data_IF_337559863927
#
_entry.id   IF_337559863927
#
_cell.length_a   1.000
_cell.length_b   1.000
_cell.length_c   1.000
_cell.angle_alpha   90.00
_cell.angle_beta   90.00
_cell.angle_gamma   90.00
#
_symmetry.space_group_name_H-M   'P 1'
#
loop_
_entity.id
_entity.type
_entity.pdbx_description
1 polymer ?
#
# COMPACT_ATOMS: atom_id res chain seq x y z
N UNK A 1 23.28 23.98 -46.16
CA UNK A 1 24.69 24.26 -44.81
C UNK A 1 24.95 22.63 -44.94
N UNK A 2 25.81 22.17 -45.08
CA UNK A 2 27.01 20.99 -44.92
C UNK A 2 25.67 19.80 -44.16
N UNK A 3 25.94 18.50 -45.25
CA UNK A 3 27.05 17.68 -45.34
C UNK A 3 28.33 17.29 -44.40
N UNK A 4 28.48 16.05 -44.06
CA UNK A 4 29.58 15.26 -43.69
C UNK A 4 30.00 15.13 -42.56
N UNK A 5 30.10 14.15 -41.77
CA UNK A 5 31.41 13.78 -41.04
C UNK A 5 31.11 12.53 -40.95
N UNK A 6 31.56 10.91 -41.40
CA UNK A 6 31.56 9.69 -40.35
C UNK A 6 32.86 9.83 -40.35
N UNK A 7 33.33 8.95 -39.37
CA UNK A 7 34.44 8.93 -38.60
C UNK A 7 34.27 6.90 -38.69
N UNK A 8 35.20 6.41 -39.08
CA UNK A 8 35.55 5.00 -39.10
C UNK A 8 37.02 4.87 -38.69
N UNK A 9 37.05 4.05 -37.61
CA UNK A 9 38.15 3.85 -37.13
C UNK A 9 38.74 2.46 -37.33
N UNK A 10 39.32 1.92 -38.22
CA UNK A 10 39.79 0.37 -38.72
C UNK A 10 41.33 0.61 -38.23
N UNK A 11 41.61 -0.80 -37.32
CA UNK A 11 42.84 -2.05 -36.59
C UNK A 11 43.92 -1.15 -37.20
N UNK A 12 44.19 -1.43 -35.87
CA UNK A 12 45.81 -2.70 -35.94
C UNK A 12 45.91 -3.49 -34.51
N UNK A 13 46.23 -5.02 -34.70
CA UNK A 13 46.04 -5.67 -33.81
C UNK A 13 47.45 -6.03 -33.00
N UNK A 14 47.52 -6.14 -31.89
CA UNK A 14 48.67 -6.67 -31.01
C UNK A 14 48.83 -8.17 -30.91
N UNK A 15 49.78 -8.16 -31.05
CA UNK A 15 50.24 -9.73 -31.41
C UNK A 15 50.25 -11.36 -30.05
N UNK A 16 50.03 -12.43 -30.52
CA UNK A 16 50.42 -13.40 -29.36
C UNK A 16 51.47 -13.88 -29.91
N UNK A 17 51.77 -14.71 -28.78
CA UNK A 17 53.23 -15.35 -28.75
C UNK A 17 52.30 -16.89 -28.08
N UNK A 18 53.14 -17.90 -28.68
CA UNK A 18 52.50 -19.48 -28.32
C UNK A 18 53.35 -20.42 -27.36
N UNK A 19 52.18 -21.09 -26.71
CA UNK A 19 53.06 -22.63 -26.56
C UNK A 19 53.28 -22.48 -24.82
N UNK A 20 52.41 -23.28 -23.88
CA UNK A 20 52.78 -24.66 -23.47
C UNK A 20 51.48 -25.62 -23.46
N UNK A 21 51.35 -27.32 -23.77
CA UNK A 21 50.62 -27.80 -23.94
C UNK A 21 50.79 -28.57 -22.80
N UNK A 22 49.68 -29.00 -22.09
CA UNK A 22 49.07 -30.41 -21.84
C UNK A 22 49.31 -30.59 -20.16
N UNK A 23 48.57 -30.08 -19.05
CA UNK A 23 48.11 -31.71 -18.72
C UNK A 23 46.29 -31.47 -18.28
N UNK A 24 45.64 -32.59 -18.89
CA UNK A 24 44.72 -33.29 -18.71
C UNK A 24 44.31 -33.47 -17.28
N UNK A 25 43.58 -33.02 -16.86
CA UNK A 25 43.15 -34.47 -15.29
C UNK A 25 41.42 -34.19 -15.38
N UNK A 26 40.78 -34.87 -16.01
CA UNK A 26 39.03 -35.39 -14.95
C UNK A 26 38.60 -34.59 -14.39
N UNK A 27 37.12 -34.04 -14.82
CA UNK A 27 36.00 -33.95 -14.38
C UNK A 27 36.29 -34.23 -12.54
N UNK A 28 35.62 -33.32 -11.75
CA UNK A 28 34.68 -33.05 -11.04
C UNK A 28 33.69 -31.64 -11.65
N UNK A 29 32.84 -32.03 -12.77
CA UNK A 29 31.69 -31.20 -12.22
C UNK A 29 30.99 -30.98 -11.21
N UNK A 30 31.30 -30.18 -9.72
CA UNK A 30 30.46 -29.82 -9.17
C UNK A 30 29.71 -28.59 -9.44
N UNK A 31 28.51 -29.27 -10.36
CA UNK A 31 27.55 -28.29 -10.84
C UNK A 31 26.95 -28.07 -8.85
N UNK A 32 27.43 -26.85 -8.89
CA UNK A 32 26.62 -26.19 -7.64
C UNK A 32 25.21 -25.91 -8.06
N UNK A 33 24.50 -27.45 -7.62
CA UNK A 33 22.80 -27.03 -7.43
C UNK A 33 22.52 -25.90 -7.38
N UNK A 34 22.29 -24.68 -8.25
CA UNK A 34 21.52 -23.78 -7.85
C UNK A 34 20.44 -23.96 -6.74
N UNK A 35 20.33 -23.65 -5.40
CA UNK A 35 18.98 -23.98 -4.95
C UNK A 35 17.79 -23.77 -5.51
N UNK A 36 16.87 -23.97 -5.81
CA UNK A 36 15.75 -24.18 -6.32
C UNK A 36 14.82 -23.06 -5.40
N UNK A 37 14.14 -21.99 -5.80
CA UNK A 37 13.57 -21.15 -5.57
C UNK A 37 12.55 -22.11 -4.40
N UNK A 38 12.06 -21.97 -3.00
CA UNK A 38 11.57 -22.60 -2.11
C UNK A 38 10.09 -21.55 -2.08
N UNK A 39 9.17 -22.61 -2.56
CA UNK A 39 7.94 -21.49 -2.86
C UNK A 39 6.99 -22.60 -1.45
N UNK A 40 6.09 -21.50 -1.25
CA UNK A 40 4.99 -22.32 -0.22
C UNK A 40 4.83 -23.94 -0.58
N UNK A 41 4.13 -24.73 0.24
CA UNK A 41 3.90 -25.85 -0.16
C UNK A 41 2.57 -26.04 1.02
N UNK A 42 1.41 -26.39 0.82
CA UNK A 42 1.31 -26.96 -1.26
C UNK A 42 0.69 -25.58 -1.63
N UNK A 43 1.48 -25.33 -3.25
CA UNK A 43 0.55 -24.74 -4.75
C UNK A 43 -0.66 -25.28 -5.28
N UNK A 44 -1.18 -24.38 -5.77
CA UNK A 44 -2.15 -24.64 -6.63
C UNK A 44 -2.10 -25.88 -7.65
N UNK A 45 -2.69 -26.68 -8.22
CA UNK A 45 -3.06 -27.48 -9.01
C UNK A 45 -2.66 -26.75 -10.63
N UNK A 46 -1.62 -26.96 -11.57
CA UNK A 46 -1.16 -26.23 -12.80
C UNK A 46 -0.86 -25.18 -12.59
N UNK A 47 0.01 -25.00 -11.32
CA UNK A 47 1.02 -23.96 -10.74
C UNK A 47 2.40 -23.61 -12.23
N UNK A 48 3.17 -22.51 -12.35
CA UNK A 48 3.68 -22.30 -13.49
C UNK A 48 4.31 -21.02 -12.70
N UNK A 49 5.60 -21.61 -12.41
CA UNK A 49 7.06 -20.42 -11.87
C UNK A 49 7.34 -20.02 -12.95
N UNK A 50 6.93 -20.00 -14.18
CA UNK A 50 7.63 -18.94 -14.93
C UNK A 50 8.09 -20.42 -16.24
N UNK A 51 8.02 -19.32 -17.67
CA UNK A 51 7.69 -18.33 -18.21
C UNK A 51 6.06 -18.73 -17.89
N UNK A 52 5.53 -17.40 -17.73
CA UNK A 52 3.95 -17.35 -17.65
C UNK A 52 3.52 -16.90 -18.84
N UNK A 53 2.10 -17.58 -19.15
CA UNK A 53 1.30 -17.14 -20.11
C UNK A 53 -0.13 -15.99 -19.31
N UNK A 54 0.12 -15.02 -19.60
CA UNK A 54 -1.08 -14.16 -19.06
C UNK A 54 -2.64 -14.56 -19.27
N UNK A 55 -2.43 -15.17 -20.76
CA UNK A 55 -4.27 -15.77 -21.34
C UNK A 55 -4.66 -16.77 -19.94
N UNK A 56 -3.70 -17.31 -19.20
CA UNK A 56 -4.17 -18.18 -18.30
C UNK A 56 -4.51 -17.66 -17.01
N UNK A 57 -5.66 -17.79 -16.38
CA UNK A 57 -6.17 -17.06 -15.25
C UNK A 57 -5.26 -17.32 -13.43
N UNK A 58 -4.27 -18.56 -13.80
CA UNK A 58 -3.61 -19.06 -12.65
C UNK A 58 -2.12 -18.25 -13.00
N UNK A 59 -1.91 -18.25 -14.58
CA UNK A 59 -0.45 -17.29 -14.32
C UNK A 59 -0.61 -16.19 -14.71
N UNK A 60 -1.83 -15.41 -14.69
CA UNK A 60 -2.17 -14.09 -14.23
C UNK A 60 -2.00 -13.89 -13.07
N UNK A 61 -3.07 -14.40 -12.10
CA UNK A 61 -2.62 -14.44 -10.54
C UNK A 61 -1.65 -14.60 -9.98
N UNK A 62 -0.72 -15.78 -10.32
CA UNK A 62 0.94 -15.89 -10.17
C UNK A 62 1.79 -14.30 -10.03
N UNK A 63 1.91 -13.95 -11.41
CA UNK A 63 2.33 -13.15 -11.84
C UNK A 63 1.81 -11.83 -10.45
N UNK A 64 -0.15 -11.31 -10.71
CA UNK A 64 -0.02 -10.38 -9.64
C UNK A 64 0.69 -10.67 -8.26
N UNK A 65 0.18 -11.97 -7.74
CA UNK A 65 0.70 -12.25 -6.72
C UNK A 65 2.51 -12.48 -6.13
N UNK A 66 3.15 -12.56 -6.95
CA UNK A 66 4.76 -12.10 -7.11
C UNK A 66 4.98 -10.41 -6.87
N UNK A 67 4.13 -9.90 -7.36
CA UNK A 67 4.38 -8.38 -7.28
C UNK A 67 3.95 -7.67 -6.08
N UNK A 68 2.92 -8.61 -5.33
CA UNK A 68 2.56 -7.58 -4.15
C UNK A 68 2.59 -8.39 -3.02
N UNK A 69 3.42 -9.93 -3.03
CA UNK A 69 4.36 -10.22 -2.06
C UNK A 69 5.13 -11.45 -2.38
N UNK A 70 5.12 -12.40 -0.93
CA UNK A 70 6.21 -13.26 -1.88
C UNK A 70 5.21 -15.00 -1.60
N UNK A 71 5.62 -15.91 -2.87
CA UNK A 71 5.12 -16.94 -3.16
C UNK A 71 6.17 -17.96 -2.24
N UNK A 72 6.92 -17.76 -1.68
CA UNK A 72 7.66 -18.65 -0.49
C UNK A 72 6.97 -18.45 1.11
N UNK A 73 5.42 -17.72 0.80
CA UNK A 73 5.32 -17.31 2.28
C UNK A 73 6.04 -16.24 3.50
N UNK A 74 6.98 -15.97 2.85
CA UNK A 74 7.92 -14.83 3.83
C UNK A 74 7.01 -13.83 3.78
N UNK A 75 6.87 -13.07 5.00
CA UNK A 75 6.11 -11.67 5.26
C UNK A 75 7.19 -10.77 4.21
N UNK A 76 6.55 -9.79 3.65
CA UNK A 76 7.34 -8.54 2.54
C UNK A 76 6.75 -7.35 3.08
N UNK A 77 7.26 -6.37 3.51
CA UNK A 77 7.37 -5.07 3.17
C UNK A 77 6.65 -4.21 2.35
N UNK A 78 6.00 -3.26 2.27
CA UNK A 78 5.93 -2.53 0.79
C UNK A 78 5.65 -1.10 1.81
N UNK A 79 6.30 0.16 1.00
CA UNK A 79 6.32 1.47 1.85
C UNK A 79 5.57 2.24 0.37
N UNK A 80 4.45 3.23 0.81
CA UNK A 80 4.05 4.08 -0.19
C UNK A 80 3.40 5.53 0.23
N UNK A 81 4.86 5.90 0.30
CA UNK A 81 5.07 7.38 0.19
C UNK A 81 4.27 8.12 -0.89
N UNK A 82 3.71 9.20 -0.42
CA UNK A 82 2.76 10.30 -1.08
C UNK A 82 2.02 11.73 -0.59
N UNK A 83 1.02 11.66 -1.86
CA UNK A 83 0.25 13.59 -0.88
C UNK A 83 -0.71 12.99 -0.60
N UNK A 84 -1.47 14.04 -0.01
CA UNK A 84 -3.27 14.08 0.03
C UNK A 84 -3.26 15.31 0.13
N UNK A 85 -4.38 15.83 -0.52
CA UNK A 85 -4.99 16.98 -1.46
C UNK A 85 -6.63 17.52 -0.84
N UNK A 86 -6.88 17.97 -0.02
CA UNK A 86 -8.17 18.90 -0.51
C UNK A 86 -8.46 19.20 -1.94
N UNK A 87 -9.49 19.10 -2.18
CA UNK A 87 -10.53 19.52 -3.63
C UNK A 87 -11.50 19.93 -3.37
N UNK A 88 -11.80 21.16 -3.24
CA UNK A 88 -13.37 21.42 -3.20
C UNK A 88 -13.88 22.51 -4.42
N UNK A 89 -15.05 21.99 -5.19
CA UNK A 89 -15.52 22.87 -6.19
C UNK A 89 -15.64 24.58 -6.13
N UNK A 90 -15.18 24.89 -7.18
CA UNK A 90 -15.29 26.63 -7.26
C UNK A 90 -14.63 27.40 -5.64
N UNK A 91 -13.78 26.85 -5.46
CA UNK A 91 -12.87 26.87 -4.33
C UNK A 91 -11.38 27.10 -4.72
N UNK A 92 -10.69 25.64 -4.19
CA UNK A 92 -9.36 25.54 -4.41
C UNK A 92 -9.29 23.96 -4.37
N UNK A 93 -7.67 23.95 -4.62
CA UNK A 93 -6.37 22.54 -4.46
C UNK A 93 -5.79 23.03 -3.48
N UNK A 94 -5.76 22.13 -2.38
CA UNK A 94 -4.44 22.15 -1.67
C UNK A 94 -4.23 20.99 -0.75
N UNK A 95 -2.47 20.63 -1.34
CA UNK A 95 -1.48 19.76 -0.78
C UNK A 95 -1.54 20.22 1.19
N UNK A 96 -2.17 19.28 1.39
CA UNK A 96 -2.48 19.44 2.86
C UNK A 96 -1.25 18.55 3.77
N UNK A 97 -1.23 17.32 3.09
CA UNK A 97 -0.19 16.62 3.93
C UNK A 97 0.67 16.13 2.82
N UNK A 98 2.22 15.68 2.83
CA UNK A 98 2.72 14.79 2.51
C UNK A 98 1.93 13.09 3.43
N UNK A 99 2.16 12.42 2.00
CA UNK A 99 1.83 11.16 3.65
C UNK A 99 2.82 9.73 3.26
N UNK A 100 2.46 9.18 4.37
CA UNK A 100 3.84 7.81 4.24
C UNK A 100 3.16 6.53 5.20
N UNK A 101 2.97 5.10 4.16
CA UNK A 101 2.37 4.21 4.60
C UNK A 101 3.78 3.32 4.81
N UNK A 102 2.85 1.98 5.60
CA UNK A 102 3.79 1.36 5.66
C UNK A 102 3.18 -0.20 5.54
N UNK A 103 3.35 -1.11 4.46
CA UNK A 103 2.29 -2.43 4.43
C UNK A 103 3.27 -3.47 4.78
N UNK A 104 2.18 -4.58 5.34
CA UNK A 104 3.00 -5.77 6.10
C UNK A 104 2.21 -7.03 5.16
N UNK A 105 2.61 -7.78 4.12
CA UNK A 105 1.60 -9.26 3.29
C UNK A 105 2.33 -10.38 3.71
N UNK A 106 1.79 -10.72 3.93
CA UNK A 106 2.34 -12.38 3.36
C UNK A 106 1.05 -13.40 2.80
N UNK A 107 1.84 -14.23 2.28
CA UNK A 107 0.90 -15.33 1.39
C UNK A 107 0.83 -17.02 2.20
N UNK A 108 -0.50 -17.31 2.06
CA UNK A 108 -0.73 -19.10 2.24
C UNK A 108 -1.63 -19.22 0.97
N UNK A 109 -1.10 -20.35 0.82
CA UNK A 109 -1.92 -21.38 -0.12
C UNK A 109 -2.95 -22.19 0.24
N UNK A 110 -4.64 -22.38 0.79
CA UNK A 110 -5.49 -22.91 1.43
C UNK A 110 -5.99 -24.18 -0.32
N UNK A 111 -5.69 -25.56 -0.07
CA UNK A 111 -6.27 -26.31 -1.22
C UNK A 111 -7.72 -26.89 -0.63
N UNK A 112 -8.19 -26.38 0.40
CA UNK A 112 -9.62 -26.90 1.06
C UNK A 112 -10.71 -25.82 0.38
N UNK A 113 -10.31 -24.24 0.40
CA UNK A 113 -10.69 -23.79 -0.10
C UNK A 113 -10.53 -22.79 -1.65
N UNK A 114 -9.78 -23.70 -2.28
CA UNK A 114 -8.81 -23.19 -3.24
C UNK A 114 -8.80 -21.80 -3.77
N UNK A 115 -8.24 -21.01 -2.97
CA UNK A 115 -7.14 -20.37 -3.45
C UNK A 115 -6.04 -19.74 -2.17
N UNK A 116 -5.78 -18.58 -2.32
CA UNK A 116 -4.63 -17.65 -1.96
C UNK A 116 -5.23 -16.69 -0.52
N UNK A 117 -4.68 -17.05 0.59
CA UNK A 117 -4.81 -16.07 1.62
C UNK A 117 -4.22 -15.56 1.62
N UNK A 118 -4.22 -13.76 1.47
CA UNK A 118 -3.24 -13.09 1.84
C UNK A 118 -3.71 -12.23 2.60
N UNK A 119 -2.33 -12.19 3.72
CA UNK A 119 -2.61 -11.38 5.54
C UNK A 119 -2.12 -10.44 5.32
N UNK A 120 -2.23 -9.26 5.42
CA UNK A 120 -2.07 -7.90 5.33
C UNK A 120 -2.11 -7.05 7.01
N UNK A 121 -1.46 -6.33 6.70
CA UNK A 121 -1.91 -4.91 7.76
C UNK A 121 -1.16 -3.78 7.05
N UNK A 122 -1.67 -2.51 7.27
CA UNK A 122 -1.33 -1.13 6.71
C UNK A 122 -1.19 -0.12 7.91
N UNK A 123 -0.29 0.63 7.83
CA UNK A 123 -0.67 2.73 8.41
C UNK A 123 -0.22 3.50 7.53
N UNK A 124 -0.96 4.37 7.16
CA UNK A 124 -0.77 5.46 6.53
C UNK A 124 -0.51 6.87 7.68
N UNK A 125 0.54 7.33 7.99
CA UNK A 125 0.77 8.57 8.73
C UNK A 125 0.57 9.81 7.46
N UNK A 126 -0.22 10.61 7.83
CA UNK A 126 -0.10 11.69 7.92
C UNK A 126 1.41 13.04 8.38
N UNK A 127 1.79 13.54 7.19
CA UNK A 127 2.96 14.31 7.60
C UNK A 127 3.29 15.83 7.23
N UNK A 128 4.25 16.58 7.71
CA UNK A 128 3.84 17.73 7.65
C UNK A 128 4.54 18.00 6.28
N UNK A 129 3.89 18.56 5.21
CA UNK A 129 4.44 18.84 3.71
C UNK A 129 5.72 19.28 3.36
N UNK A 130 6.02 20.53 4.87
CA UNK A 130 7.52 20.71 4.45
C UNK A 130 8.55 20.30 5.46
N UNK A 131 8.34 19.58 5.91
CA UNK A 131 9.54 19.06 6.95
C UNK A 131 9.07 17.05 7.35
N UNK A 132 8.27 16.70 6.65
CA UNK A 132 7.91 15.54 6.91
C UNK A 132 8.01 14.51 8.25
N UNK A 133 7.48 15.47 9.37
CA UNK A 133 7.47 15.35 10.19
C UNK A 133 5.87 14.42 10.43
N UNK A 134 5.89 13.57 11.25
CA UNK A 134 4.36 12.58 11.59
C UNK A 134 3.74 13.80 12.55
N UNK A 135 2.64 14.23 11.84
CA UNK A 135 1.52 15.02 12.22
C UNK A 135 0.46 13.95 13.65
N UNK A 136 0.85 14.75 15.21
CA UNK A 136 0.01 14.20 16.15
C UNK A 136 -1.26 16.04 16.17
N UNK A 137 -1.02 16.71 15.20
CA UNK A 137 -1.59 17.91 15.39
C UNK A 137 -1.92 18.68 14.02
N UNK A 138 -2.82 19.09 13.92
CA UNK A 138 -2.56 19.72 11.93
C UNK A 138 -4.13 21.04 12.18
N UNK A 139 -3.62 21.91 11.69
CA UNK A 139 -4.32 23.33 11.36
C UNK A 139 -4.99 23.20 10.12
N UNK A 140 -6.65 23.17 10.29
CA UNK A 140 -7.29 22.92 8.92
C UNK A 140 -7.46 24.00 8.33
N UNK A 141 -6.93 23.74 7.20
CA UNK A 141 -6.81 25.66 6.69
C UNK A 141 -8.14 26.08 5.76
N UNK A 142 -9.05 25.45 5.71
CA UNK A 142 -10.35 25.67 5.55
C UNK A 142 -11.55 25.72 6.84
N UNK A 143 -11.26 25.22 7.62
CA UNK A 143 -11.83 25.61 8.86
C UNK A 143 -11.29 26.23 9.89
N UNK A 144 -9.69 27.05 10.06
CA UNK A 144 -9.08 27.60 10.63
C UNK A 144 -9.01 26.83 11.93
N UNK A 145 -9.30 25.70 12.43
CA UNK A 145 -9.22 24.95 13.45
C UNK A 145 -7.81 23.95 13.66
N UNK A 146 -7.36 24.05 14.89
CA UNK A 146 -6.07 22.65 14.76
C UNK A 146 -7.40 21.53 15.45
N UNK A 147 -6.44 20.50 14.53
CA UNK A 147 -7.76 19.23 15.59
C UNK A 147 -6.29 18.26 15.63
N UNK A 148 -6.73 17.26 16.45
CA UNK A 148 -6.18 16.00 16.49
C UNK A 148 -5.90 15.03 15.32
N UNK A 149 -4.93 15.28 14.83
CA UNK A 149 -4.22 13.88 13.38
C UNK A 149 -5.04 12.41 13.53
N UNK A 150 -6.08 12.15 12.91
CA UNK A 150 -6.00 10.45 13.18
C UNK A 150 -5.53 9.69 12.08
N UNK A 151 -4.35 9.01 12.25
CA UNK A 151 -3.36 8.58 11.32
C UNK A 151 -4.45 7.21 11.01
N UNK A 152 -4.47 6.39 9.67
CA UNK A 152 -4.66 5.02 9.12
C UNK A 152 -3.95 4.10 9.40
N UNK A 153 -5.08 3.13 10.65
CA UNK A 153 -4.30 1.81 11.16
C UNK A 153 -5.26 0.98 10.65
N UNK A 154 -4.70 -0.15 9.26
CA UNK A 154 -5.62 -1.04 9.25
C UNK A 154 -4.93 -2.52 9.59
N UNK A 155 -5.01 -3.26 11.04
CA UNK A 155 -4.74 -3.91 11.01
C UNK A 155 -6.13 -4.79 11.50
N UNK A 156 -6.39 -5.97 11.31
CA UNK A 156 -5.77 -6.93 9.98
C UNK A 156 -6.33 -6.65 8.46
N UNK A 157 -6.13 -6.52 7.76
CA UNK A 157 -6.82 -6.46 6.25
C UNK A 157 -6.50 -7.49 5.65
N UNK A 158 -7.91 -8.38 5.51
CA UNK A 158 -7.06 -10.04 4.85
C UNK A 158 -8.22 -9.83 3.32
N UNK A 159 -7.32 -10.52 2.24
CA UNK A 159 -7.85 -10.72 1.51
C UNK A 159 -7.68 -11.98 0.83
N UNK A 160 -9.02 -12.64 0.41
CA UNK A 160 -9.08 -13.91 -0.25
C UNK A 160 -8.92 -14.04 -1.95
N UNK A 161 -8.22 -14.65 -2.43
CA UNK A 161 -7.85 -14.78 -3.84
C UNK A 161 -8.03 -16.21 -3.88
N UNK A 162 -9.76 -16.28 -4.86
CA UNK A 162 -9.97 -17.26 -5.04
C UNK A 162 -9.18 -17.82 -6.18
N UNK A 163 -9.04 -19.14 -7.16
CA UNK A 163 -8.53 -20.05 -8.25
C UNK A 163 -9.33 -19.47 -9.32
N UNK A 164 -10.43 -19.73 -8.75
CA UNK A 164 -11.73 -19.74 -10.42
C UNK A 164 -13.01 -18.86 -10.34
N UNK A 165 -13.83 -18.61 -9.25
CA UNK A 165 -14.72 -17.32 -8.83
C UNK A 165 -14.68 -16.80 -7.98
N UNK A 166 -15.53 -15.53 -8.08
CA UNK A 166 -15.61 -14.17 -6.74
C UNK A 166 -14.87 -13.06 -6.81
N UNK A 167 -14.76 -12.40 -5.96
CA UNK A 167 -14.50 -11.10 -6.33
C UNK A 167 -13.00 -10.55 -6.50
N UNK A 168 -12.37 -11.37 -6.21
CA UNK A 168 -10.47 -11.54 -6.62
C UNK A 168 -10.17 -12.24 -7.42
N UNK A 169 -10.94 -13.10 -7.96
CA UNK A 169 -10.84 -14.25 -8.82
C UNK A 169 -10.03 -13.98 -10.04
N UNK A 170 -9.26 -14.33 -10.99
CA UNK A 170 -8.30 -13.73 -11.62
C UNK A 170 -9.23 -14.26 -13.10
N UNK A 171 -9.23 -13.55 -14.10
CA UNK A 171 -7.72 -12.71 -14.54
C UNK A 171 -7.96 -11.33 -14.01
N UNK A 172 -7.40 -10.57 -13.74
CA UNK A 172 -6.91 -9.52 -13.50
C UNK A 172 -6.34 -8.70 -14.73
N UNK A 173 -6.99 -7.50 -15.37
CA UNK A 173 -6.53 -6.53 -16.02
C UNK A 173 -5.30 -6.00 -16.57
N UNK A 174 -4.51 -6.03 -17.50
CA UNK A 174 -3.33 -6.02 -17.70
C UNK A 174 -2.94 -5.24 -18.60
N UNK A 175 -1.82 -4.78 -18.78
CA UNK A 175 -1.00 -4.14 -19.97
C UNK A 175 0.27 -4.31 -20.06
N UNK A 176 1.16 -4.56 -21.34
CA UNK A 176 2.67 -5.15 -21.58
C UNK A 176 2.92 -4.47 -22.31
N UNK A 177 4.23 -3.71 -22.25
CA UNK A 177 5.00 -2.94 -23.17
C UNK A 177 6.59 -3.15 -22.99
N UNK A 178 7.26 -4.27 -24.01
CA UNK A 178 8.18 -4.60 -23.55
C UNK A 178 8.68 -5.22 -22.63
N UNK A 179 9.44 -5.33 -21.60
CA UNK A 179 9.23 -6.04 -20.41
C UNK A 179 8.45 -5.20 -19.23
N UNK A 180 7.92 -4.08 -19.83
CA UNK A 180 7.06 -3.33 -18.52
C UNK A 180 5.76 -3.97 -18.32
N UNK A 181 5.20 -4.59 -17.37
CA UNK A 181 3.92 -5.59 -17.22
C UNK A 181 3.42 -4.04 -16.10
N UNK A 182 2.14 -4.09 -16.02
CA UNK A 182 1.35 -3.13 -15.53
C UNK A 182 -0.29 -4.16 -15.43
N UNK A 183 -0.59 -4.14 -13.99
CA UNK A 183 -1.69 -4.44 -13.92
C UNK A 183 -2.49 -3.38 -13.44
N UNK A 184 -3.67 -2.89 -14.06
CA UNK A 184 -4.76 -2.02 -13.62
C UNK A 184 -5.88 -2.53 -12.92
N UNK A 185 -5.85 -1.97 -11.58
CA UNK A 185 -7.29 -2.31 -10.76
C UNK A 185 -7.77 -0.93 -10.36
N UNK A 186 -9.33 -0.84 -10.99
CA UNK A 186 -9.78 0.26 -10.94
C UNK A 186 -11.06 -0.08 -9.89
N UNK A 187 -11.09 0.30 -8.66
CA UNK A 187 -12.25 -0.26 -7.51
C UNK A 187 -13.03 1.12 -7.19
N UNK A 188 -13.67 1.29 -7.67
CA UNK A 188 -15.12 2.56 -7.01
C UNK A 188 -16.38 1.37 -6.05
N UNK A 189 -16.30 1.65 -4.94
CA UNK A 189 -17.24 1.46 -4.03
C UNK A 189 -18.54 2.35 -4.11
N UNK A 190 -19.72 1.67 -4.65
CA UNK A 190 -20.95 2.22 -4.85
C UNK A 190 -21.52 2.21 -3.25
N UNK A 191 -22.57 3.84 -2.75
CA UNK A 191 -23.55 3.57 -2.34
C UNK A 191 -23.72 2.25 -2.08
N UNK A 192 -23.79 2.06 -0.53
CA UNK A 192 -24.68 0.47 -0.03
C UNK A 192 -25.13 1.06 1.35
N UNK A 193 -26.49 0.33 1.56
CA UNK A 193 -26.98 0.53 2.79
C UNK A 193 -26.38 0.03 3.97
N UNK A 194 -25.84 1.17 4.88
CA UNK A 194 -25.19 0.59 6.27
C UNK A 194 -23.60 0.14 5.87
N UNK A 195 -23.18 0.45 4.74
CA UNK A 195 -21.63 0.20 4.74
C UNK A 195 -20.81 1.62 5.12
N UNK A 196 -21.40 2.51 5.44
CA UNK A 196 -20.67 3.52 6.35
C UNK A 196 -20.98 3.75 8.39
N UNK A 197 -20.30 3.16 8.89
CA UNK A 197 -20.32 3.26 10.09
C UNK A 197 -19.95 4.87 10.90
N UNK A 198 -19.80 5.89 10.43
CA UNK A 198 -20.17 7.31 10.37
C UNK A 198 -21.15 8.27 9.61
N UNK A 199 -22.51 7.53 10.08
CA UNK A 199 -23.18 7.95 8.94
C UNK A 199 -23.58 9.78 9.24
N UNK A 200 -23.63 10.32 7.87
CA UNK A 200 -24.20 11.92 8.02
C UNK A 200 -25.19 12.22 9.21
N UNK A 201 -25.89 11.25 9.09
CA UNK A 201 -27.53 11.55 10.38
C UNK A 201 -26.87 11.37 11.97
N UNK A 202 -26.29 10.50 11.87
CA UNK A 202 -25.34 10.42 13.57
C UNK A 202 -24.51 11.38 13.77
N UNK A 203 -23.55 11.56 12.63
CA UNK A 203 -22.02 12.49 12.67
C UNK A 203 -22.01 13.42 11.58
N UNK A 204 -23.06 14.63 11.73
CA UNK A 204 -22.86 15.16 10.78
C UNK A 204 -21.37 16.52 10.47
N UNK A 205 -21.06 16.76 11.50
CA UNK A 205 -19.65 17.33 11.56
C UNK A 205 -18.48 16.15 10.55
N UNK A 206 -18.53 14.69 10.89
CA UNK A 206 -17.75 13.90 10.50
C UNK A 206 -17.60 13.39 9.65
N UNK A 207 -18.85 13.36 8.63
CA UNK A 207 -19.37 12.71 7.15
C UNK A 207 -20.27 13.22 6.14
N UNK A 208 -19.65 13.32 5.20
CA UNK A 208 -20.62 14.12 4.17
C UNK A 208 -22.13 13.47 3.86
N UNK A 209 -21.71 11.73 4.33
CA UNK A 209 -22.85 11.25 3.49
C UNK A 209 -23.55 10.28 4.48
N UNK A 210 -24.93 9.74 4.57
CA UNK A 210 -24.60 8.34 4.93
C UNK A 210 -24.07 7.27 4.53
N UNK A 211 -23.74 6.97 2.94
CA UNK A 211 -23.37 5.85 2.37
C UNK A 211 -21.56 6.35 2.11
N UNK A 212 -20.73 5.54 2.39
CA UNK A 212 -19.27 5.53 2.32
C UNK A 212 -19.09 4.96 0.48
N UNK A 213 -18.80 6.38 0.39
CA UNK A 213 -18.07 6.30 -1.06
C UNK A 213 -16.62 6.19 -1.60
N UNK A 214 -15.60 5.91 -2.06
CA UNK A 214 -14.78 5.81 -2.36
C UNK A 214 -13.85 5.43 -3.93
N UNK A 215 -12.86 5.78 -4.76
CA UNK A 215 -12.65 5.16 -5.51
C UNK A 215 -11.39 5.10 -5.33
N UNK A 216 -10.52 3.96 -5.89
CA UNK A 216 -9.58 3.46 -5.78
C UNK A 216 -8.93 3.10 -6.81
N UNK A 217 -7.52 3.57 -7.27
CA UNK A 217 -7.37 3.01 -8.58
C UNK A 217 -5.43 2.67 -8.56
N UNK A 218 -5.45 1.49 -8.90
CA UNK A 218 -3.77 1.09 -8.61
C UNK A 218 -3.36 0.63 -10.74
N UNK A 219 -1.93 0.87 -10.47
CA UNK A 219 -1.07 0.19 -11.38
C UNK A 219 0.70 -0.03 -11.30
N UNK A 220 -0.11 -1.49 -10.48
CA UNK A 220 0.91 -2.71 -10.34
C UNK A 220 1.98 -2.98 -11.25
N UNK A 221 3.00 -2.34 -10.95
CA UNK A 221 3.90 -2.76 -12.31
C UNK A 221 5.08 -3.25 -11.57
N UNK A 222 5.78 -4.44 -12.86
CA UNK A 222 6.93 -5.21 -12.72
C UNK A 222 7.24 -5.40 -14.13
N UNK A 223 8.89 -6.12 -13.74
CA UNK A 223 9.31 -6.84 -14.99
C UNK A 223 8.82 -8.07 -15.52
N UNK A 224 8.77 -8.12 -16.76
CA UNK A 224 8.44 -9.26 -17.55
C UNK A 224 9.43 -10.49 -16.91
N UNK A 225 10.46 -10.09 -17.61
CA UNK A 225 11.37 -11.37 -17.47
C UNK A 225 11.67 -11.66 -15.89
N UNK A 226 11.64 -10.62 -14.99
CA UNK A 226 11.67 -11.02 -13.63
C UNK A 226 10.72 -12.14 -13.31
N UNK A 227 9.34 -11.88 -14.19
CA UNK A 227 8.15 -12.44 -13.59
C UNK A 227 8.33 -14.04 -13.67
N UNK A 228 9.00 -13.95 -15.15
CA UNK A 228 9.32 -15.29 -16.13
C UNK A 228 10.12 -15.50 -16.11
N UNK A 229 10.90 -15.38 -14.85
CA UNK A 229 12.46 -15.59 -13.96
C UNK A 229 11.65 -17.35 -13.02
N UNK A 230 11.89 -18.65 -13.16
CA UNK A 230 11.27 -19.72 -12.38
C UNK A 230 11.85 -19.83 -11.01
N UNK A 231 13.10 -18.69 -10.69
CA UNK A 231 13.64 -18.72 -9.26
C UNK A 231 13.31 -17.38 -8.30
N UNK A 232 12.22 -16.99 -9.21
CA UNK A 232 11.68 -15.73 -8.27
C UNK A 232 10.48 -16.32 -7.51
N UNK A 233 10.73 -15.96 -6.64
CA UNK A 233 9.20 -16.47 -5.44
C UNK A 233 8.49 -15.13 -5.25
N UNK A 234 9.26 -13.74 -5.73
CA UNK A 234 8.62 -12.77 -5.73
C UNK A 234 9.39 -11.44 -6.38
N UNK A 235 9.02 -10.56 -6.91
CA UNK A 235 9.14 -9.98 -7.83
C UNK A 235 9.10 -8.00 -7.52
N UNK A 236 10.10 -7.05 -7.50
CA UNK A 236 9.92 -6.08 -6.76
C UNK A 236 9.04 -5.42 -7.76
N UNK A 237 7.96 -4.47 -7.18
CA UNK A 237 7.20 -4.02 -7.59
C UNK A 237 7.23 -2.44 -7.04
N UNK A 238 6.69 -1.60 -8.65
CA UNK A 238 6.41 -0.19 -8.53
C UNK A 238 5.27 -0.10 -8.46
N UNK A 239 4.33 0.67 -7.48
CA UNK A 239 2.54 0.86 -7.66
C UNK A 239 1.99 2.33 -7.63
N UNK A 240 1.58 2.72 -8.96
CA UNK A 240 1.16 4.19 -8.84
C UNK A 240 -0.56 3.50 -8.12
N UNK A 241 -0.48 4.48 -6.75
CA UNK A 241 -2.30 4.34 -6.32
C UNK A 241 -2.60 5.74 -6.05
N UNK A 242 -4.10 5.92 -6.72
CA UNK A 242 -4.69 6.81 -6.40
C UNK A 242 -5.79 6.67 -5.39
N UNK A 243 -6.48 7.67 -4.38
CA UNK A 243 -7.65 7.12 -3.59
C UNK A 243 -8.36 8.59 -4.18
N UNK A 244 -9.70 8.70 -4.00
CA UNK A 244 -10.56 9.56 -3.90
C UNK A 244 -11.77 9.25 -3.32
N UNK A 245 -12.01 10.31 -1.96
CA UNK A 245 -13.21 9.72 -0.38
C UNK A 245 -13.44 11.00 -0.30
N UNK A 246 -14.75 10.46 0.43
CA UNK A 246 -15.24 11.63 1.21
C UNK A 246 -14.14 12.18 2.41
N UNK A 247 -14.72 13.62 2.93
CA UNK A 247 -13.37 13.46 3.87
C UNK A 247 -13.04 12.90 5.11
N UNK A 248 -12.08 12.98 5.57
CA UNK A 248 -11.72 11.60 6.81
C UNK A 248 -12.32 12.61 7.93
N UNK A 249 -12.98 11.67 8.54
CA UNK A 249 -13.70 12.06 9.84
C UNK A 249 -12.72 13.65 10.75
N UNK A 250 -11.72 13.42 11.00
CA UNK A 250 -10.94 14.68 11.63
C UNK A 250 -10.86 15.65 10.70
N UNK A 251 -11.24 15.59 9.80
CA UNK A 251 -11.15 17.27 9.19
C UNK A 251 -12.35 18.13 9.61
N UNK A 252 -13.37 17.22 10.32
CA UNK A 252 -14.61 18.06 10.58
C UNK A 252 -15.11 18.67 9.33
N UNK A 253 -15.19 18.28 8.28
CA UNK A 253 -15.95 19.04 7.03
C UNK A 253 -16.91 18.56 6.37
N UNK A 254 -17.94 18.09 7.45
CA UNK A 254 -19.01 17.04 7.01
C UNK A 254 -19.53 17.40 6.08
N UNK A 255 -20.24 19.13 7.08
CA UNK A 255 -21.21 20.19 6.32
C UNK A 255 -20.55 20.36 4.60
N UNK A 256 -19.11 20.10 4.27
CA UNK A 256 -18.16 21.07 2.88
C UNK A 256 -18.56 20.16 2.07
N UNK A 257 -18.50 20.70 0.59
CA UNK A 257 -18.75 19.92 -0.55
C UNK A 257 -17.53 20.20 -0.95
N UNK A 258 -17.12 18.90 -1.33
CA UNK A 258 -15.46 18.29 -2.15
C UNK A 258 -14.99 16.71 -1.68
N UNK A 259 -13.86 16.59 -1.68
CA UNK A 259 -13.42 15.03 -1.68
C UNK A 259 -11.53 15.67 -1.09
N UNK A 260 -10.98 14.50 -0.57
CA UNK A 260 -9.85 14.13 -0.38
C UNK A 260 -8.98 13.21 -1.28
N UNK A 261 -8.14 13.87 -1.94
CA UNK A 261 -7.57 13.05 -3.25
C UNK A 261 -6.08 12.50 -2.27
N UNK A 262 -5.61 11.29 -2.60
CA UNK A 262 -4.21 10.48 -2.79
C UNK A 262 -3.55 10.12 -3.61
N UNK A 263 -2.64 10.56 -3.68
CA UNK A 263 -1.52 9.76 -4.69
C UNK A 263 -0.05 9.53 -4.31
N UNK A 264 0.12 8.33 -4.14
CA UNK A 264 1.17 7.75 -3.89
C UNK A 264 2.02 6.90 -5.04
N UNK A 265 3.55 6.82 -4.56
CA UNK A 265 3.93 6.25 -5.62
C UNK A 265 4.69 4.79 -4.33
N UNK A 266 4.64 3.52 -4.82
CA UNK A 266 4.88 2.66 -3.60
C UNK A 266 5.57 1.45 -4.38
N UNK A 267 6.36 0.66 -2.98
CA UNK A 267 7.08 -0.07 -3.62
C UNK A 267 7.34 -1.45 -3.31
N UNK A 268 7.53 -2.44 -2.92
CA UNK A 268 8.02 -3.72 -2.03
C UNK A 268 9.70 -3.51 -2.14
N UNK A 269 9.41 -3.21 -1.20
CA UNK A 269 10.90 -3.30 -0.44
C UNK A 269 12.13 -4.29 -0.58
N UNK A 270 13.39 -4.01 -0.99
CA UNK A 270 14.60 -4.46 -1.23
C UNK A 270 15.08 -5.42 0.08
N UNK A 271 15.25 -4.27 1.56
CA UNK A 271 15.55 -4.68 2.39
C UNK A 271 15.26 -4.72 3.66
N UNK A 272 13.69 -4.66 3.51
CA UNK A 272 12.76 -4.83 4.59
C UNK A 272 12.61 -3.54 5.45
N UNK A 273 12.68 -3.69 6.64
CA UNK A 273 12.58 -3.02 7.57
C UNK A 273 13.53 -1.35 7.22
N UNK A 274 14.75 -1.86 7.10
CA UNK A 274 15.57 -0.85 6.39
C UNK A 274 15.43 0.13 5.56
N UNK A 275 14.68 -0.50 4.68
CA UNK A 275 13.99 0.81 3.57
C UNK A 275 12.86 1.66 3.98
N UNK A 276 12.66 1.56 5.13
CA UNK A 276 11.84 2.52 5.50
C UNK A 276 12.73 3.76 6.29
N UNK A 277 11.73 5.44 5.29
CA UNK A 277 12.25 6.56 6.10
C UNK A 277 12.42 6.02 7.65
N UNK A 278 13.77 6.56 8.07
CA UNK A 278 14.09 7.12 9.34
C UNK A 278 13.17 7.35 10.45
N UNK A 279 12.42 8.39 10.03
CA UNK A 279 11.29 9.27 10.66
C UNK A 279 10.06 8.66 11.32
N UNK A 280 9.86 8.04 9.78
CA UNK A 280 8.58 6.99 10.00
C UNK A 280 9.21 5.43 10.79
N UNK A 281 10.08 5.26 10.69
CA UNK A 281 10.37 3.89 11.76
C UNK A 281 10.39 4.30 12.51
N UNK A 282 11.00 4.98 13.25
CA UNK A 282 10.50 5.74 14.79
C UNK A 282 9.65 5.71 15.29
N UNK A 283 8.94 6.82 14.32
CA UNK A 283 7.11 6.91 14.73
C UNK A 283 6.78 5.53 14.75
N UNK A 284 6.84 4.84 13.72
CA UNK A 284 6.33 3.17 13.93
C UNK A 284 6.59 2.39 14.78
N UNK A 285 8.11 2.74 15.52
CA UNK A 285 8.54 1.71 16.51
C UNK A 285 7.80 2.37 18.11
N UNK A 286 7.80 3.23 18.09
CA UNK A 286 7.12 3.90 19.54
C UNK A 286 5.49 3.48 19.31
N UNK A 287 4.55 3.55 18.23
CA UNK A 287 2.94 3.87 18.04
C UNK A 287 2.71 2.23 17.80
N UNK A 288 3.07 1.47 17.10
CA UNK A 288 2.87 0.61 16.10
C UNK A 288 3.93 -0.37 15.95
N UNK A 289 4.94 -0.88 16.87
CA UNK A 289 6.21 -1.86 16.88
C UNK A 289 5.78 -3.37 16.38
N UNK A 290 4.78 -3.47 16.09
CA UNK A 290 4.13 -5.22 15.47
C UNK A 290 4.27 -4.48 13.89
N UNK A 291 4.64 -3.74 13.42
CA UNK A 291 4.65 -3.49 11.75
C UNK A 291 6.63 -4.06 11.52
N UNK A 292 7.10 -3.57 12.59
CA UNK A 292 8.77 -3.95 12.34
C UNK A 292 9.01 -5.23 12.92
N UNK A 293 8.24 -5.50 13.88
CA UNK A 293 8.88 -7.33 14.20
C UNK A 293 8.32 -8.58 13.58
N UNK A 294 9.40 -8.87 13.24
CA UNK A 294 9.32 -10.53 12.15
C UNK A 294 8.42 -11.32 13.04
N UNK A 295 7.24 -11.89 12.92
CA UNK A 295 6.49 -11.69 11.15
C UNK A 295 6.07 -10.86 10.56
N UNK A 296 5.69 -9.13 11.08
CA UNK A 296 4.94 -8.26 11.44
C UNK A 296 3.92 -8.20 10.21
N UNK A 297 3.81 -8.98 9.34
CA UNK A 297 2.43 -9.49 9.10
C UNK A 297 1.64 -10.36 9.87
N UNK A 298 0.38 -10.03 10.00
CA UNK A 298 -0.35 -10.94 10.61
C UNK A 298 -0.55 -12.88 10.18
N UNK A 299 -0.10 -13.77 11.53
CA UNK A 299 0.01 -15.49 10.89
C UNK A 299 -1.55 -15.59 10.71
N UNK A 300 -2.36 -15.14 11.74
CA UNK A 300 -3.89 -16.30 11.39
C UNK A 300 -4.64 -15.67 10.98
N UNK A 301 -5.64 -16.16 10.15
CA UNK A 301 -6.71 -15.98 8.89
C UNK A 301 -7.74 -15.90 9.99
N UNK A 302 -8.48 -14.80 10.04
CA UNK A 302 -10.21 -14.70 10.58
C UNK A 302 -11.24 -14.22 9.95
N UNK A 303 -12.35 -14.77 9.72
CA UNK A 303 -13.57 -13.60 8.99
C UNK A 303 -13.82 -12.66 9.77
N UNK A 304 -12.98 -12.14 10.94
CA UNK A 304 -13.78 -11.08 11.32
C UNK A 304 -12.86 -9.76 11.40
N UNK A 305 -13.69 -8.89 11.28
CA UNK A 305 -13.95 -7.21 11.49
C UNK A 305 -12.54 -7.29 10.90
N UNK A 306 -12.49 -6.05 10.13
CA UNK A 306 -11.41 -5.19 9.17
C UNK A 306 -11.47 -4.08 10.10
N UNK A 307 -10.80 -3.77 11.02
CA UNK A 307 -10.55 -2.48 11.90
C UNK A 307 -9.92 -1.78 10.57
N UNK A 308 -11.06 -0.65 10.17
CA UNK A 308 -10.40 0.57 9.15
C UNK A 308 -10.56 1.88 9.53
N UNK A 309 -9.85 2.71 9.41
CA UNK A 309 -9.69 4.16 9.76
C UNK A 309 -11.72 4.62 10.17
N UNK A 310 -12.36 4.26 9.61
CA UNK A 310 -13.89 5.07 9.68
C UNK A 310 -14.20 4.43 10.66
N UNK A 311 -14.20 2.81 11.08
CA UNK A 311 -14.38 2.24 12.37
C UNK A 311 -13.52 2.81 13.34
N UNK A 312 -11.90 3.16 13.27
CA UNK A 312 -11.39 3.37 14.18
C UNK A 312 -11.87 5.16 14.98
N UNK A 313 -12.26 5.83 13.88
CA UNK A 313 -12.25 7.24 14.50
C UNK A 313 -13.80 7.09 14.39
N UNK A 314 -14.28 6.15 14.35
CA UNK A 314 -16.09 6.05 15.10
C UNK A 314 -15.52 5.79 16.73
N UNK A 315 -14.72 4.75 16.93
CA UNK A 315 -14.92 4.42 18.36
C UNK A 315 -14.22 6.02 19.30
N UNK A 316 -12.59 6.89 18.55
CA UNK A 316 -12.56 8.09 19.03
C UNK A 316 -13.76 8.76 19.40
N UNK A 317 -14.53 9.13 18.13
CA UNK A 317 -15.88 10.17 18.71
C UNK A 317 -17.11 9.98 19.71
N UNK A 318 -16.84 8.45 19.39
CA UNK A 318 -17.80 8.04 20.67
C UNK A 318 -17.46 8.31 22.14
N UNK A 319 -16.24 7.34 21.88
CA UNK A 319 -15.58 7.83 23.59
C UNK A 319 -15.93 9.28 23.92
N UNK A 320 -15.61 10.30 23.07
CA UNK A 320 -15.18 11.94 23.29
C UNK A 320 -16.72 12.30 23.61
N UNK A 321 -17.52 12.10 23.13
CA UNK A 321 -19.20 12.02 23.09
C UNK A 321 -19.42 11.61 24.75
N UNK A 322 -19.07 10.56 24.90
CA UNK A 322 -19.76 9.75 26.14
C UNK A 322 -18.74 10.64 27.70
N UNK A 323 -17.58 10.64 27.24
CA UNK A 323 -16.79 11.39 28.26
C UNK A 323 -17.03 12.98 28.42
N UNK A 324 -18.32 13.62 27.24
CA UNK A 324 -18.72 14.81 27.09
C UNK A 324 -17.18 15.91 26.83
N UNK A 325 -16.27 15.19 26.25
CA UNK A 325 -15.13 15.82 25.96
C UNK A 325 -15.47 16.87 24.30
N UNK A 326 -15.61 17.71 24.05
CA UNK A 326 -15.66 18.58 23.17
C UNK A 326 -15.29 19.52 23.46
N UNK A 327 -14.43 19.99 22.24
CA UNK A 327 -14.25 22.03 22.14
C UNK A 327 -15.38 22.49 21.14
N UNK A 328 -16.07 23.32 21.28
CA UNK A 328 -17.29 23.73 20.88
C UNK A 328 -18.06 21.94 20.44
N UNK A 329 -18.21 22.12 19.30
CA UNK A 329 -19.13 20.94 18.81
C UNK A 329 -17.84 19.76 18.35
N UNK A 330 -16.73 19.80 18.01
CA UNK A 330 -15.09 19.61 17.66
C UNK A 330 -15.07 18.47 19.12
N UNK A 331 -14.91 17.33 17.94
CA UNK A 331 -14.24 16.36 19.43
C UNK A 331 -12.66 15.73 18.98
N UNK A 332 -12.00 16.80 18.13
CA UNK A 332 -10.97 16.46 17.51
C UNK A 332 -10.09 17.37 17.97
N UNK A 333 -10.57 18.83 18.43
CA UNK A 333 -10.24 20.24 18.43
C UNK A 333 -9.37 20.52 19.46
N UNK A 334 -7.91 21.10 18.93
CA UNK A 334 -7.13 21.57 19.99
C UNK A 334 -6.89 22.99 20.60
N UNK A 335 -7.03 23.04 21.74
CA UNK A 335 -6.85 24.43 22.55
C UNK A 335 -6.09 24.62 23.27
N UNK A 336 -5.16 25.56 22.95
CA UNK A 336 -4.53 26.10 24.11
C UNK A 336 -4.76 25.66 26.18
N UNK A 337 -4.35 24.67 26.44
CA UNK A 337 -4.41 24.05 27.39
C UNK A 337 -5.86 23.72 28.22
N UNK A 338 -5.90 22.11 28.01
CA UNK A 338 -7.36 21.50 27.91
C UNK A 338 -7.60 21.15 29.58
N UNK A 339 -8.86 21.78 30.31
CA UNK A 339 -10.09 21.29 29.42
C UNK A 339 -11.05 21.65 29.76
N UNK A 340 -12.13 21.91 28.86
CA UNK A 340 -13.43 21.92 29.13
C UNK A 340 -14.23 21.48 28.68
N UNK A 341 -14.70 20.05 30.13
CA UNK A 341 -16.08 19.34 30.49
C UNK A 341 -17.48 20.95 29.88
N UNK A 342 -18.32 20.25 28.91
CA UNK A 342 -19.55 20.95 29.02
C UNK A 342 -19.69 20.76 30.37
N UNK A 343 -20.20 22.33 30.88
CA UNK A 343 -20.69 22.82 32.09
C UNK A 343 -19.92 24.24 33.11
N UNK A 344 -19.23 25.02 32.42
CA UNK A 344 -19.00 26.09 32.85
C UNK A 344 -19.70 27.19 31.78
N UNK A 345 -20.71 28.14 32.26
CA UNK A 345 -20.72 29.49 31.83
C UNK A 345 -19.85 30.28 31.65
N UNK A 346 -19.52 31.04 30.53
CA UNK A 346 -19.77 32.47 29.91
C UNK A 346 -18.48 33.19 30.59
N UNK A 347 -17.71 34.33 29.43
CA UNK A 347 -18.12 35.59 29.27
C UNK A 347 -17.08 35.80 27.81
N UNK A 348 -17.92 36.69 27.37
CA UNK A 348 -17.70 38.11 26.35
C UNK A 348 -16.68 37.75 25.65
#
# INVERSE_FOLDING_TARGET
VKRLAALAFVFAPLRANPSDETKTAANTTTKRRKNMAKFVDPLPPGFNPGPLNMEVPLDNQVAMLKLSADLSGEPVIGIFPGKAWIWIPDEGNFQVFNTYGVGCSRLEFNEEEEGWRFYHREVLYYTDPETNEVLDTWVNPITGMEVEVVHVTNDPVQRFYPLKEGRFAPPYPYLINGDNMVFQLDVFRPPAPGNNPITRKEYPLHSQQDTYQTGELWAIHGSMSALNNPENTRVPAHTAWGRISMWEPFFEMGNRPGVIVYHSQAFTTENGVDDIDPKIRAYTEKHHPQFLEYPYAPTEWGDGFQENHWTYAKKIIDKARADGATVGESVFGVYEGKPRVRGQPDSV
#
